data_IF_209956026258
#
_entry.id   IF_209956026258
#
_cell.length_a   1.000
_cell.length_b   1.000
_cell.length_c   1.000
_cell.angle_alpha   90.00
_cell.angle_beta   90.00
_cell.angle_gamma   90.00
#
_symmetry.space_group_name_H-M   'P 1'
#
loop_
_entity.id
_entity.type
_entity.pdbx_description
1 polymer ?
2 non-polymer ?
3 non-polymer ?
4 non-polymer ?
5 water ?
#
# COMPACT_ATOMS: atom_id res chain seq x y z
N UNK A 1 -14.66 9.56 -7.68
CA UNK A 1 -14.37 9.32 -6.22
C UNK A 1 -13.18 10.14 -5.77
N UNK A 2 -12.87 10.13 -4.47
CA UNK A 2 -11.82 11.04 -3.95
C UNK A 2 -10.41 10.87 -4.52
N UNK A 3 -9.71 12.01 -4.64
CA UNK A 3 -8.29 12.04 -4.89
C UNK A 3 -7.67 13.11 -4.01
N UNK A 4 -6.37 12.98 -3.82
CA UNK A 4 -5.58 13.96 -3.10
C UNK A 4 -5.47 15.19 -4.00
N UNK A 5 -5.67 16.37 -3.44
CA UNK A 5 -5.69 17.55 -4.29
C UNK A 5 -4.48 18.39 -4.00
N UNK A 6 -3.37 17.73 -3.78
CA UNK A 6 -2.09 18.35 -3.47
C UNK A 6 -0.99 17.37 -3.91
N UNK A 7 0.22 17.89 -4.19
CA UNK A 7 1.32 17.07 -4.74
C UNK A 7 2.30 16.48 -3.73
N UNK A 8 2.48 17.13 -2.58
CA UNK A 8 3.35 16.62 -1.55
C UNK A 8 2.45 15.89 -0.56
N UNK A 9 2.69 14.58 -0.43
CA UNK A 9 1.92 13.66 0.37
C UNK A 9 2.89 13.09 1.42
N UNK A 10 2.46 13.05 2.69
CA UNK A 10 3.30 12.40 3.68
C UNK A 10 2.82 11.05 4.13
N UNK A 11 3.78 10.22 4.52
CA UNK A 11 3.39 9.04 5.22
C UNK A 11 4.17 8.81 6.49
N UNK A 12 3.59 7.93 7.30
CA UNK A 12 4.16 7.57 8.59
C UNK A 12 3.92 6.10 8.90
N UNK A 13 4.99 5.44 9.32
CA UNK A 13 4.86 4.04 9.74
C UNK A 13 4.57 4.02 11.24
N UNK A 14 3.34 3.70 11.55
CA UNK A 14 2.87 3.68 12.91
C UNK A 14 3.59 2.65 13.80
N UNK A 15 3.92 1.48 13.24
CA UNK A 15 4.62 0.44 13.98
C UNK A 15 5.15 -0.56 12.99
N UNK A 16 5.96 -1.51 13.43
CA UNK A 16 6.74 -2.31 12.50
C UNK A 16 6.44 -3.78 12.78
N UNK A 17 6.23 -4.55 11.72
CA UNK A 17 6.03 -5.97 11.86
C UNK A 17 7.31 -6.57 12.48
N UNK A 18 7.14 -7.56 13.38
CA UNK A 18 8.34 -8.31 13.83
C UNK A 18 8.85 -9.32 12.79
N UNK A 19 8.12 -9.48 11.67
CA UNK A 19 8.46 -10.44 10.64
C UNK A 19 9.71 -10.06 9.89
N UNK A 20 10.05 -8.77 9.90
CA UNK A 20 11.13 -8.27 9.06
C UNK A 20 12.15 -7.41 9.81
N UNK A 21 13.34 -7.27 9.20
CA UNK A 21 14.28 -6.22 9.58
C UNK A 21 13.60 -4.86 9.40
N UNK A 22 13.80 -3.95 10.34
CA UNK A 22 13.13 -2.65 10.33
C UNK A 22 13.47 -1.90 9.07
N UNK A 23 14.76 -1.93 8.71
CA UNK A 23 15.22 -1.17 7.58
C UNK A 23 14.56 -1.75 6.33
N UNK A 24 14.21 -3.04 6.36
CA UNK A 24 13.59 -3.70 5.22
C UNK A 24 12.12 -3.26 5.08
N UNK A 25 11.46 -2.99 6.23
CA UNK A 25 10.11 -2.44 6.17
C UNK A 25 10.16 -1.03 5.57
N UNK A 26 11.08 -0.22 6.07
CA UNK A 26 11.25 1.14 5.56
C UNK A 26 11.47 1.15 4.03
N UNK A 27 12.37 0.30 3.55
CA UNK A 27 12.69 0.28 2.13
C UNK A 27 11.55 -0.27 1.27
N UNK A 28 10.95 -1.38 1.68
CA UNK A 28 9.75 -1.87 1.00
C UNK A 28 8.61 -0.81 0.90
N UNK A 29 8.29 -0.10 1.98
CA UNK A 29 7.25 0.95 1.90
C UNK A 29 7.71 2.07 0.96
N UNK A 30 8.97 2.44 1.05
CA UNK A 30 9.46 3.55 0.24
C UNK A 30 9.38 3.19 -1.25
N UNK A 31 9.87 2.01 -1.61
CA UNK A 31 9.84 1.51 -3.00
C UNK A 31 8.42 1.44 -3.56
N UNK A 32 7.51 1.01 -2.73
CA UNK A 32 6.08 0.96 -3.07
C UNK A 32 5.50 2.35 -3.39
N UNK A 33 5.72 3.35 -2.54
CA UNK A 33 5.33 4.73 -2.91
C UNK A 33 6.00 5.17 -4.21
N UNK A 34 7.30 4.87 -4.36
CA UNK A 34 8.02 5.28 -5.55
C UNK A 34 7.37 4.77 -6.82
N UNK A 35 6.79 3.56 -6.77
CA UNK A 35 6.13 2.98 -7.97
C UNK A 35 5.06 3.97 -8.45
N UNK A 36 4.40 4.62 -7.53
CA UNK A 36 3.32 5.49 -7.92
C UNK A 36 3.79 6.92 -8.26
N UNK A 37 4.80 7.41 -7.55
CA UNK A 37 5.23 8.76 -7.87
C UNK A 37 6.00 8.71 -9.20
N UNK A 38 6.41 7.51 -9.65
CA UNK A 38 7.06 7.34 -10.97
C UNK A 38 6.13 7.69 -12.11
N UNK A 39 4.84 7.59 -11.89
CA UNK A 39 3.90 7.76 -13.00
C UNK A 39 2.88 8.86 -12.69
N UNK A 40 3.20 9.71 -11.72
CA UNK A 40 2.31 10.82 -11.43
C UNK A 40 3.14 12.01 -10.95
N UNK A 41 2.47 13.14 -10.67
CA UNK A 41 3.21 14.30 -10.15
C UNK A 41 3.40 14.23 -8.62
N UNK A 42 3.04 13.11 -7.99
CA UNK A 42 3.06 13.06 -6.52
C UNK A 42 4.47 12.87 -6.00
N UNK A 43 4.73 13.42 -4.80
CA UNK A 43 5.97 13.27 -4.08
C UNK A 43 5.59 12.75 -2.73
N UNK A 44 6.28 11.70 -2.26
CA UNK A 44 5.95 11.07 -0.99
C UNK A 44 7.14 11.23 -0.04
N UNK A 45 6.85 11.58 1.21
CA UNK A 45 7.88 11.80 2.23
C UNK A 45 7.47 11.14 3.55
N UNK A 46 8.40 10.39 4.14
CA UNK A 46 8.20 9.71 5.41
C UNK A 46 8.40 10.70 6.56
N UNK A 47 7.41 10.82 7.42
CA UNK A 47 7.66 11.68 8.57
C UNK A 47 7.62 10.76 9.78
N UNK A 48 8.15 11.23 10.88
CA UNK A 48 8.45 10.34 11.95
C UNK A 48 7.57 10.65 13.11
N UNK A 49 6.84 11.75 12.97
CA UNK A 49 6.09 12.29 14.06
C UNK A 49 4.95 13.12 13.50
N UNK A 50 3.93 13.39 14.30
CA UNK A 50 2.84 14.27 13.85
C UNK A 50 1.88 13.52 12.93
N UNK A 51 0.99 14.25 12.28
CA UNK A 51 -0.03 13.63 11.43
C UNK A 51 0.38 13.52 9.96
N UNK A 52 0.50 12.29 9.49
CA UNK A 52 0.79 12.08 8.10
C UNK A 52 -0.50 11.96 7.31
N UNK A 53 -0.46 12.17 6.01
CA UNK A 53 -1.62 11.84 5.22
C UNK A 53 -1.91 10.32 5.29
N UNK A 54 -0.89 9.50 5.04
CA UNK A 54 -1.07 8.05 4.99
C UNK A 54 -0.40 7.35 6.14
N UNK A 55 -1.22 6.87 7.07
CA UNK A 55 -0.70 6.11 8.23
C UNK A 55 -0.62 4.62 7.88
N UNK A 56 0.58 4.09 8.06
CA UNK A 56 0.89 2.71 7.79
C UNK A 56 0.91 1.96 9.11
N UNK A 57 0.05 0.94 9.19
CA UNK A 57 -0.21 0.19 10.42
C UNK A 57 -0.15 -1.31 10.19
N UNK A 58 0.55 -2.02 11.07
CA UNK A 58 0.39 -3.46 11.24
C UNK A 58 -0.54 -3.79 12.43
N UNK A 59 -1.57 -4.60 12.17
CA UNK A 59 -2.58 -4.92 13.17
C UNK A 59 -3.15 -6.30 12.83
N UNK A 60 -3.83 -6.93 13.78
CA UNK A 60 -4.46 -8.23 13.51
C UNK A 60 -5.87 -8.16 14.08
N UNK A 61 -6.73 -9.05 13.60
CA UNK A 61 -8.08 -9.20 14.10
C UNK A 61 -8.85 -7.89 14.01
N UNK A 62 -9.71 -7.71 14.98
CA UNK A 62 -10.47 -6.50 15.14
C UNK A 62 -9.49 -5.38 15.55
N UNK A 63 -9.38 -4.32 14.77
CA UNK A 63 -8.35 -3.35 15.14
C UNK A 63 -8.84 -1.92 15.11
N UNK A 64 -10.13 -1.73 15.35
CA UNK A 64 -10.65 -0.38 15.57
C UNK A 64 -11.19 0.27 14.32
N UNK A 65 -11.46 -0.53 13.31
CA UNK A 65 -12.20 0.01 12.19
C UNK A 65 -13.20 -1.07 11.78
N UNK A 66 -13.90 -0.87 10.69
CA UNK A 66 -14.86 -1.88 10.26
C UNK A 66 -14.32 -2.97 9.33
N UNK A 67 -13.01 -3.14 9.30
CA UNK A 67 -12.37 -4.01 8.34
C UNK A 67 -11.49 -4.98 9.12
N UNK A 68 -12.12 -5.66 10.07
CA UNK A 68 -11.44 -6.65 10.85
C UNK A 68 -10.62 -7.60 9.97
N UNK A 69 -9.40 -7.95 10.44
CA UNK A 69 -8.62 -8.96 9.76
C UNK A 69 -9.07 -10.36 10.20
N UNK A 70 -8.55 -11.35 9.49
CA UNK A 70 -9.05 -12.70 9.59
C UNK A 70 -8.01 -13.79 9.89
N UNK A 71 -6.94 -13.47 10.60
CA UNK A 71 -5.87 -14.43 10.76
C UNK A 71 -5.07 -14.67 9.48
N UNK A 72 -4.18 -15.65 9.55
CA UNK A 72 -3.32 -15.99 8.43
C UNK A 72 -4.08 -16.33 7.14
N UNK A 73 -3.62 -15.80 6.00
CA UNK A 73 -4.34 -15.97 4.71
C UNK A 73 -5.60 -15.11 4.55
N UNK A 74 -6.39 -15.36 3.51
CA UNK A 74 -7.57 -14.54 3.31
C UNK A 74 -7.08 -13.12 3.02
N UNK A 75 -7.67 -12.16 3.72
CA UNK A 75 -7.31 -10.75 3.58
C UNK A 75 -5.93 -10.48 4.10
N UNK A 76 -5.10 -9.89 3.25
CA UNK A 76 -3.71 -9.55 3.61
C UNK A 76 -3.53 -8.17 4.19
N UNK A 77 -4.32 -7.21 3.71
CA UNK A 77 -4.17 -5.81 4.09
C UNK A 77 -5.43 -5.05 3.63
N UNK A 78 -5.65 -3.81 4.04
CA UNK A 78 -6.68 -3.00 3.36
C UNK A 78 -6.30 -1.53 3.52
N UNK A 79 -6.91 -0.65 2.72
CA UNK A 79 -6.58 0.76 2.78
C UNK A 79 -7.79 1.62 2.46
N UNK A 80 -7.76 2.83 3.00
CA UNK A 80 -8.86 3.78 2.83
C UNK A 80 -8.53 4.71 1.73
N UNK A 81 -9.55 5.15 0.99
CA UNK A 81 -9.38 6.16 -0.07
C UNK A 81 -9.02 7.54 0.46
N UNK A 82 -8.62 8.45 -0.45
CA UNK A 82 -8.17 9.78 0.01
C UNK A 82 -9.21 10.47 0.84
N UNK A 83 -8.74 11.19 1.83
CA UNK A 83 -9.67 11.86 2.71
C UNK A 83 -9.01 12.19 4.01
N UNK A 84 -9.69 12.96 4.85
CA UNK A 84 -9.14 13.28 6.18
C UNK A 84 -9.09 12.11 7.17
N UNK A 85 -8.25 12.23 8.19
CA UNK A 85 -8.25 11.26 9.26
C UNK A 85 -7.80 9.91 8.78
N UNK A 86 -8.66 8.90 8.88
CA UNK A 86 -8.23 7.57 8.48
C UNK A 86 -8.17 7.44 6.96
N UNK A 87 -8.73 8.42 6.25
CA UNK A 87 -8.59 8.51 4.82
C UNK A 87 -7.14 8.35 4.46
N UNK A 88 -6.86 7.55 3.43
CA UNK A 88 -5.49 7.29 2.99
C UNK A 88 -4.79 6.14 3.71
N UNK A 89 -5.27 5.79 4.90
CA UNK A 89 -4.45 4.94 5.76
C UNK A 89 -4.39 3.52 5.25
N UNK A 90 -3.26 2.87 5.47
CA UNK A 90 -3.11 1.53 4.92
C UNK A 90 -2.75 0.57 6.04
N UNK A 91 -3.57 -0.48 6.22
CA UNK A 91 -3.37 -1.45 7.30
C UNK A 91 -2.94 -2.81 6.78
N UNK A 92 -1.94 -3.40 7.45
CA UNK A 92 -1.42 -4.71 7.06
C UNK A 92 -1.66 -5.76 8.14
N UNK A 93 -2.17 -6.91 7.72
CA UNK A 93 -2.51 -7.96 8.66
C UNK A 93 -1.26 -8.59 9.31
N UNK A 94 -1.08 -8.37 10.60
CA UNK A 94 0.07 -8.96 11.30
C UNK A 94 0.05 -10.50 11.32
N UNK A 95 -1.11 -11.09 11.04
CA UNK A 95 -1.16 -12.56 11.00
C UNK A 95 -0.62 -13.16 9.73
N UNK A 96 -0.30 -12.30 8.78
CA UNK A 96 0.44 -12.75 7.62
C UNK A 96 1.93 -12.72 8.02
N UNK A 97 2.77 -13.38 7.25
CA UNK A 97 4.21 -13.31 7.46
C UNK A 97 4.86 -12.51 6.32
N UNK A 98 5.20 -11.25 6.65
CA UNK A 98 5.76 -10.29 5.71
C UNK A 98 7.23 -10.60 5.38
N UNK A 99 7.60 -10.50 4.10
CA UNK A 99 8.97 -10.72 3.67
C UNK A 99 9.41 -9.77 2.52
N UNK A 100 10.71 -9.77 2.28
CA UNK A 100 11.33 -9.06 1.17
C UNK A 100 11.31 -9.94 -0.10
N UNK A 101 10.76 -11.15 -0.01
CA UNK A 101 10.99 -12.11 -1.09
C UNK A 101 9.73 -12.90 -1.43
N UNK A 102 9.88 -14.08 -2.06
CA UNK A 102 8.72 -14.88 -2.50
C UNK A 102 8.12 -15.70 -1.41
N UNK A 103 8.73 -15.72 -0.23
CA UNK A 103 8.19 -16.56 0.83
C UNK A 103 7.19 -15.72 1.57
N UNK A 104 6.32 -16.33 2.36
CA UNK A 104 5.26 -15.55 3.05
C UNK A 104 4.47 -14.68 2.07
N UNK A 105 4.19 -13.46 2.49
CA UNK A 105 3.49 -12.45 1.69
C UNK A 105 4.41 -11.27 1.54
N UNK A 106 4.63 -10.83 0.30
CA UNK A 106 5.62 -9.81 0.04
C UNK A 106 5.04 -8.44 0.40
N UNK A 107 5.69 -7.72 1.30
CA UNK A 107 5.19 -6.42 1.79
C UNK A 107 5.21 -5.38 0.68
N UNK A 108 6.33 -5.29 -0.02
CA UNK A 108 6.43 -4.39 -1.16
C UNK A 108 5.25 -4.53 -2.14
N UNK A 109 4.94 -5.76 -2.61
CA UNK A 109 3.86 -5.99 -3.60
C UNK A 109 2.52 -5.65 -3.00
N UNK A 110 2.34 -6.10 -1.77
CA UNK A 110 1.12 -5.78 -1.06
C UNK A 110 0.97 -4.25 -0.92
N UNK A 111 2.06 -3.58 -0.57
CA UNK A 111 2.05 -2.14 -0.27
C UNK A 111 1.76 -1.37 -1.55
N UNK A 112 2.33 -1.81 -2.66
CA UNK A 112 1.98 -1.19 -3.93
C UNK A 112 0.47 -1.15 -4.13
N UNK A 113 -0.17 -2.29 -3.91
CA UNK A 113 -1.62 -2.45 -4.19
C UNK A 113 -2.37 -1.57 -3.18
N UNK A 114 -1.97 -1.64 -1.91
CA UNK A 114 -2.67 -0.86 -0.89
C UNK A 114 -2.51 0.64 -1.14
N UNK A 115 -1.29 1.10 -1.43
CA UNK A 115 -1.11 2.50 -1.83
C UNK A 115 -1.94 2.92 -3.06
N UNK A 116 -2.15 2.01 -4.01
CA UNK A 116 -3.06 2.31 -5.11
C UNK A 116 -4.41 2.75 -4.52
N UNK A 117 -4.97 1.94 -3.62
CA UNK A 117 -6.21 2.31 -2.89
C UNK A 117 -6.10 3.61 -2.12
N UNK A 118 -5.00 3.80 -1.39
CA UNK A 118 -4.75 5.08 -0.68
C UNK A 118 -4.80 6.33 -1.56
N UNK A 119 -4.52 6.14 -2.83
CA UNK A 119 -4.47 7.22 -3.85
C UNK A 119 -5.82 7.33 -4.58
N UNK A 120 -6.70 6.34 -4.38
CA UNK A 120 -8.07 6.44 -4.86
C UNK A 120 -8.37 5.47 -6.00
N UNK A 121 -7.42 4.56 -6.31
CA UNK A 121 -7.57 3.58 -7.39
C UNK A 121 -8.44 2.42 -6.91
N UNK A 122 -9.30 1.86 -7.77
CA UNK A 122 -10.06 0.65 -7.42
C UNK A 122 -9.37 -0.55 -8.07
N UNK A 123 -10.14 -1.60 -8.37
CA UNK A 123 -9.57 -2.85 -8.81
C UNK A 123 -9.62 -2.97 -10.30
N UNK A 124 -8.77 -3.82 -10.86
CA UNK A 124 -8.73 -4.04 -12.29
C UNK A 124 -9.18 -5.48 -12.51
N UNK A 125 -9.81 -5.77 -13.62
CA UNK A 125 -10.15 -7.17 -13.92
C UNK A 125 -9.02 -7.89 -14.67
N UNK A 126 -7.92 -7.16 -14.93
CA UNK A 126 -6.78 -7.69 -15.68
C UNK A 126 -5.76 -8.34 -14.73
N UNK A 127 -5.53 -9.65 -14.86
CA UNK A 127 -4.62 -10.37 -13.96
C UNK A 127 -3.18 -9.87 -13.97
N UNK A 128 -2.81 -9.03 -14.93
CA UNK A 128 -1.43 -8.55 -14.99
C UNK A 128 -1.25 -7.33 -14.12
N UNK A 129 -2.37 -6.71 -13.73
CA UNK A 129 -2.32 -5.44 -13.00
C UNK A 129 -2.08 -5.70 -11.52
N UNK A 130 -1.33 -4.83 -10.88
CA UNK A 130 -1.15 -4.95 -9.44
C UNK A 130 -2.48 -4.71 -8.68
N UNK A 131 -3.41 -4.02 -9.32
CA UNK A 131 -4.71 -3.72 -8.70
C UNK A 131 -5.75 -4.80 -9.03
N UNK A 132 -5.33 -5.93 -9.59
CA UNK A 132 -6.21 -7.13 -9.68
C UNK A 132 -6.65 -7.46 -8.23
N UNK A 133 -7.89 -7.96 -8.02
CA UNK A 133 -8.47 -8.03 -6.65
C UNK A 133 -7.83 -9.00 -5.68
N UNK A 134 -6.97 -9.86 -6.20
CA UNK A 134 -6.46 -10.99 -5.47
C UNK A 134 -4.94 -11.07 -5.64
N UNK A 135 -4.22 -11.39 -4.56
CA UNK A 135 -2.75 -11.36 -4.55
C UNK A 135 -2.09 -12.46 -5.37
N UNK A 136 -1.05 -12.08 -6.12
CA UNK A 136 -0.27 -13.01 -6.89
C UNK A 136 1.19 -12.52 -6.94
N UNK A 137 2.08 -13.31 -6.36
CA UNK A 137 3.46 -12.90 -6.25
C UNK A 137 4.09 -12.83 -7.64
N UNK A 138 4.81 -11.75 -7.90
CA UNK A 138 5.72 -11.67 -9.03
C UNK A 138 7.08 -11.18 -8.54
N UNK A 139 8.13 -11.60 -9.23
CA UNK A 139 9.48 -11.19 -8.89
C UNK A 139 9.60 -9.68 -8.69
N UNK A 140 9.90 -9.28 -7.47
CA UNK A 140 9.87 -7.86 -7.19
C UNK A 140 11.09 -7.04 -7.68
N UNK A 141 12.24 -7.69 -7.90
CA UNK A 141 13.38 -6.94 -8.45
C UNK A 141 13.14 -6.47 -9.89
N UNK A 142 12.19 -7.12 -10.57
CA UNK A 142 11.84 -6.70 -11.93
C UNK A 142 10.41 -6.20 -12.04
N UNK A 143 9.75 -6.07 -10.90
CA UNK A 143 8.39 -5.53 -10.90
C UNK A 143 8.17 -4.27 -11.76
N UNK A 144 7.07 -4.27 -12.52
CA UNK A 144 6.58 -3.07 -13.25
C UNK A 144 5.05 -2.98 -13.21
N UNK A 145 4.50 -1.77 -13.02
CA UNK A 145 3.04 -1.60 -13.17
C UNK A 145 2.62 -2.05 -14.55
N UNK A 146 1.44 -2.64 -14.65
CA UNK A 146 0.94 -2.95 -15.98
C UNK A 146 0.45 -1.64 -16.60
N UNK A 147 0.33 -1.67 -17.93
CA UNK A 147 -0.27 -0.57 -18.70
C UNK A 147 -1.65 -0.24 -18.11
N UNK A 148 -2.39 -1.27 -17.71
CA UNK A 148 -3.70 -1.04 -17.09
C UNK A 148 -3.60 -0.24 -15.76
N UNK A 149 -2.57 -0.49 -14.97
CA UNK A 149 -2.41 0.23 -13.71
C UNK A 149 -2.03 1.66 -14.00
N UNK A 150 -1.16 1.79 -14.99
CA UNK A 150 -0.77 3.13 -15.44
C UNK A 150 -1.96 3.97 -15.96
N UNK A 151 -2.81 3.42 -16.82
CA UNK A 151 -3.96 4.22 -17.25
C UNK A 151 -4.91 4.59 -16.07
N UNK A 152 -5.13 3.64 -15.17
CA UNK A 152 -5.98 3.90 -13.97
C UNK A 152 -5.44 5.06 -13.13
N UNK A 153 -4.15 5.04 -12.80
CA UNK A 153 -3.63 6.12 -11.96
C UNK A 153 -3.57 7.44 -12.71
N UNK A 154 -3.36 7.37 -14.00
CA UNK A 154 -3.23 8.60 -14.76
C UNK A 154 -4.62 9.15 -15.09
N UNK A 155 -5.67 8.37 -14.86
CA UNK A 155 -7.00 8.90 -15.00
C UNK A 155 -7.39 9.72 -13.74
N UNK A 156 -6.66 9.52 -12.65
CA UNK A 156 -6.90 10.28 -11.42
C UNK A 156 -5.93 11.45 -11.20
N UNK A 157 -4.68 11.27 -11.61
CA UNK A 157 -3.60 12.25 -11.37
C UNK A 157 -2.89 12.55 -12.67
N UNK A 158 -2.31 13.74 -12.75
CA UNK A 158 -1.63 14.14 -13.96
C UNK A 158 -2.67 14.46 -15.01
X LIG B 1 -7.56 -4.09 -3.36
X LIG C 1 -7.93 -1.63 9.32
X LIG D 1 -5.00 9.62 6.82
X LIG E 1 3.39 -11.45 11.16
X LIG F 1 -5.32 -12.47 6.83
X LIG G 1 -6.85 -9.85 -0.88
X LIG G 1 -6.45 -8.56 -0.39
X LIG G 1 -5.87 -8.58 0.93
X LIG G 1 -7.78 -7.65 -0.43
X LIG G 1 -7.74 -6.29 0.13
X LIG G 1 -9.07 -5.97 0.82
X LIG G 1 -7.48 -5.27 -0.95
X LIG G 1 -6.79 -4.29 -0.77
X LIG G 1 -8.01 -5.46 -2.16
X LIG G 1 -5.26 -8.05 -1.37
X LIG G 1 -5.37 -8.28 -2.74
X LIG G 1 -4.34 -7.88 -3.62
X LIG G 1 -3.15 -7.33 -3.13
X LIG G 1 -3.01 -7.09 -1.77
X LIG G 1 -4.07 -7.45 -0.90
X LIG G 1 -2.18 -6.96 -4.04
X LIG G 1 -0.80 -7.29 -3.94
#
# INVERSE_FOLDING_TARGET
GPVWRKHYITYRINNYTPDMNREDVDYAIRKAFQVWSNVTPLKFSKINTGMADILVVFARGAHGDDHAFDGKGGILAHAFGPGSGIGGDAHFDEDEFWTTHSGGTNLFLTAVHEIGHSLGLGHSSDPKAVMFPTYKYVDINTFRLSADDIRGIQSLYG
ZN ZN
ZN ZN
CA CA
CA CA
CA CA
TBL O4 S1 O3 N1 C2 C10 C1 O2 O1 C3 C4 C5 C6 C8 C9 O5 C7
#
